data_IF_563408104604
#
_entry.id   IF_563408104604
#
_cell.length_a   1.000
_cell.length_b   1.000
_cell.length_c   1.000
_cell.angle_alpha   90.00
_cell.angle_beta   90.00
_cell.angle_gamma   90.00
#
_symmetry.space_group_name_H-M   'P 1'
#
loop_
_entity.id
_entity.type
_entity.pdbx_description
1 polymer ?
#
# COMPACT_ATOMS: atom_id res chain seq x y z
N UNK A 1 3.31 -0.50 14.23
CA UNK A 1 3.75 -0.64 13.33
C UNK A 1 3.26 0.01 12.04
N UNK A 2 3.71 1.49 11.66
CA UNK A 2 3.27 2.50 11.03
C UNK A 2 2.44 1.96 9.67
N UNK A 3 1.27 1.96 9.21
CA UNK A 3 0.76 1.45 7.88
C UNK A 3 0.19 3.18 7.14
N UNK A 4 1.16 3.59 6.80
CA UNK A 4 0.92 4.78 5.64
C UNK A 4 0.70 4.33 4.27
N UNK A 5 -0.32 3.63 4.22
CA UNK A 5 -0.76 2.51 2.67
C UNK A 5 -1.61 2.78 2.79
N UNK A 6 -2.56 3.03 0.72
CA UNK A 6 -3.85 2.22 -0.15
C UNK A 6 -3.12 1.42 -0.08
N UNK A 7 -4.83 0.39 -0.79
CA UNK A 7 -4.82 -0.71 -1.44
C UNK A 7 -5.64 -0.75 -2.59
N UNK A 8 -5.94 -1.34 -3.59
CA UNK A 8 -6.96 -1.68 -4.68
C UNK A 8 -8.06 -2.96 -4.30
N UNK A 9 -8.96 -2.14 -4.30
CA UNK A 9 -10.17 -3.53 -3.82
C UNK A 9 -10.03 -3.70 -4.75
N UNK A 10 -9.55 -4.32 -6.18
CA UNK A 10 -9.46 -5.68 -7.40
C UNK A 10 -8.40 -5.51 -7.99
N UNK A 11 -7.76 -6.61 -8.12
CA UNK A 11 -6.87 -6.80 -8.83
C UNK A 11 -6.60 -5.56 -9.79
N UNK A 12 -5.38 -4.94 -10.60
CA UNK A 12 -4.64 -4.06 -11.41
C UNK A 12 -3.98 -4.77 -12.89
N UNK A 13 -3.54 -3.90 -13.24
CA UNK A 13 -2.50 -4.37 -14.42
C UNK A 13 -1.37 -4.06 -13.48
N UNK A 14 -0.23 -4.43 -13.50
CA UNK A 14 1.29 -3.92 -12.69
C UNK A 14 1.86 -4.26 -14.03
N UNK A 15 3.08 -3.26 -14.31
CA UNK A 15 4.19 -3.23 -15.56
C UNK A 15 4.92 -4.34 -14.51
N UNK A 16 5.61 -5.14 -15.38
CA UNK A 16 5.53 -5.51 -16.58
C UNK A 16 4.24 -6.10 -17.77
N UNK A 17 4.26 -6.92 -16.45
CA UNK A 17 2.89 -7.96 -17.02
C UNK A 17 2.55 -8.73 -16.09
N UNK A 18 2.45 -8.18 -14.77
CA UNK A 18 1.74 -8.83 -13.30
C UNK A 18 0.15 -8.04 -13.32
N UNK A 19 -0.57 -8.99 -12.81
CA UNK A 19 -1.91 -8.66 -12.60
C UNK A 19 -2.22 -9.27 -11.62
N UNK A 20 -2.61 -7.72 -10.14
CA UNK A 20 -2.57 -8.37 -8.88
C UNK A 20 -3.34 -7.37 -8.17
N UNK A 21 -3.37 -7.32 -6.93
CA UNK A 21 -3.77 -5.90 -5.92
C UNK A 21 -2.44 -5.37 -5.35
N UNK A 22 -2.30 -4.10 -5.34
CA UNK A 22 -1.72 -3.29 -5.48
C UNK A 22 -1.56 -2.10 -4.27
N UNK A 23 -0.50 -2.66 -3.11
CA UNK A 23 -1.08 -1.54 -2.16
C UNK A 23 0.64 -1.04 -2.67
N UNK A 24 0.03 0.34 -2.32
CA UNK A 24 1.00 1.95 -2.28
C UNK A 24 1.56 2.11 -0.47
N UNK A 25 2.46 2.39 -0.49
CA UNK A 25 3.49 2.54 1.17
C UNK A 25 3.86 3.19 1.08
N UNK A 26 4.05 4.26 1.95
CA UNK A 26 4.91 5.77 2.09
C UNK A 26 5.86 4.51 3.20
N UNK A 27 6.48 4.69 2.75
CA UNK A 27 7.96 4.34 3.76
C UNK A 27 9.26 5.09 3.77
N UNK A 28 9.11 6.12 3.88
CA UNK A 28 9.98 6.97 3.99
C UNK A 28 9.23 8.55 3.76
N UNK A 29 9.45 9.35 5.03
CA UNK A 29 9.08 10.79 4.82
C UNK A 29 10.34 11.53 5.12
N UNK A 30 10.87 12.53 4.53
CA UNK A 30 11.64 13.27 4.42
C UNK A 30 11.44 14.91 4.30
N UNK A 31 11.19 15.43 5.59
CA UNK A 31 11.67 17.35 5.50
C UNK A 31 12.77 17.34 4.79
N UNK A 32 12.41 18.50 3.97
CA UNK A 32 13.39 19.23 2.97
C UNK A 32 13.16 21.24 3.48
N UNK A 33 13.77 20.95 4.38
CA UNK A 33 13.29 22.82 4.76
C UNK A 33 13.96 24.10 4.15
N UNK A 34 14.90 23.71 3.48
CA UNK A 34 15.54 24.65 2.66
C UNK A 34 15.20 24.30 1.06
N UNK A 35 13.74 23.76 1.01
CA UNK A 35 13.05 23.84 -0.55
C UNK A 35 11.63 24.08 -0.17
N UNK A 36 11.03 23.85 1.04
CA UNK A 36 10.05 24.41 1.78
C UNK A 36 8.74 22.95 1.34
N UNK A 37 9.71 21.80 1.44
CA UNK A 37 8.93 20.33 1.03
C UNK A 37 9.06 19.54 2.03
N UNK A 38 8.19 18.38 1.68
CA UNK A 38 8.31 17.11 2.06
C UNK A 38 8.54 15.95 0.68
N UNK A 39 9.68 15.20 0.72
CA UNK A 39 10.14 13.88 -0.11
C UNK A 39 9.78 13.11 0.84
N UNK A 40 8.51 12.37 0.00
CA UNK A 40 8.02 10.73 0.12
C UNK A 40 8.71 9.94 -0.79
N UNK A 41 9.27 9.06 -0.27
CA UNK A 41 9.32 7.59 -0.89
C UNK A 41 8.11 6.85 -0.98
N UNK A 42 7.14 6.16 -2.00
CA UNK A 42 6.25 5.29 -2.31
C UNK A 42 6.31 4.14 -2.80
N UNK A 43 6.56 2.97 -1.78
CA UNK A 43 6.52 1.46 -2.88
C UNK A 43 5.21 1.14 -3.02
N UNK A 44 5.12 0.64 -4.22
CA UNK A 44 4.04 0.27 -5.24
C UNK A 44 4.59 -0.85 -5.18
N UNK A 45 3.46 -2.36 -4.74
CA UNK A 45 3.79 -3.37 -4.50
C UNK A 45 2.64 -4.18 -4.95
N UNK A 46 2.77 -5.32 -5.78
CA UNK A 46 1.64 -5.93 -7.02
C UNK A 46 1.49 -6.96 -6.15
N UNK A 47 0.86 -7.85 -5.77
CA UNK A 47 0.49 -9.00 -4.78
C UNK A 47 -0.69 -10.03 -4.94
N UNK A 48 -0.80 -11.23 -4.98
CA UNK A 48 -2.38 -12.11 -4.95
C UNK A 48 -2.20 -12.66 -3.59
N UNK A 49 -2.96 -13.30 -3.27
CA UNK A 49 -3.45 -14.52 -2.49
C UNK A 49 -3.18 -16.10 -3.21
N UNK A 50 -2.34 -16.43 -2.82
CA UNK A 50 -1.90 -17.67 -3.05
C UNK A 50 -2.14 -18.76 -1.69
N UNK A 51 -2.95 -20.15 -1.87
CA UNK A 51 -2.37 -21.42 -1.04
C UNK A 51 -1.27 -21.99 -1.13
N UNK A 52 -0.57 -21.92 -0.13
CA UNK A 52 0.73 -22.66 0.54
C UNK A 52 0.51 -24.00 0.84
N UNK A 53 1.11 -25.18 0.82
CA UNK A 53 0.59 -26.10 2.06
C UNK A 53 2.19 -26.02 2.92
N UNK A 54 1.72 -25.73 4.07
CA UNK A 54 2.41 -25.18 5.51
C UNK A 54 2.41 -26.60 6.61
N UNK A 55 3.19 -26.90 7.14
CA UNK A 55 3.19 -27.88 8.15
C UNK A 55 2.29 -27.10 9.27
N UNK A 56 1.42 -27.98 9.77
CA UNK A 56 0.52 -28.14 11.06
C UNK A 56 1.09 -27.07 12.26
N UNK A 57 0.45 -26.04 12.67
CA UNK A 57 1.15 -25.69 13.75
C UNK A 57 1.27 -26.77 14.69
N UNK A 58 2.49 -27.35 15.13
CA UNK A 58 2.36 -28.02 16.54
C UNK A 58 3.16 -29.77 15.92
N UNK A 59 3.27 -29.82 14.56
CA UNK A 59 4.21 -30.68 13.83
C UNK A 59 5.42 -30.92 14.89
N UNK A 60 5.82 -32.30 15.11
CA UNK A 60 7.02 -32.70 15.56
C UNK A 60 8.26 -33.62 14.16
N UNK A 61 9.08 -33.05 14.33
CA UNK A 61 9.98 -34.13 12.95
C UNK A 61 9.84 -35.20 13.65
N UNK A 62 9.74 -36.37 13.22
CA UNK A 62 10.76 -37.64 13.49
C UNK A 62 11.97 -38.04 12.61
N UNK A 63 12.76 -38.63 13.25
CA UNK A 63 14.15 -38.75 12.63
C UNK A 63 13.61 -39.58 11.58
N UNK A 64 14.43 -39.53 10.33
CA UNK A 64 14.23 -40.76 9.00
C UNK A 64 12.68 -40.78 8.70
N UNK A 65 11.50 -39.75 9.05
CA UNK A 65 10.45 -40.08 8.64
C UNK A 65 10.09 -38.49 7.68
N UNK A 66 9.76 -38.47 6.56
CA UNK A 66 8.76 -37.25 5.72
C UNK A 66 7.63 -37.31 6.36
N UNK A 67 7.40 -36.28 6.50
CA UNK A 67 6.07 -35.80 6.54
C UNK A 67 5.19 -35.70 5.51
N UNK A 68 4.15 -36.47 5.71
CA UNK A 68 3.01 -36.60 4.77
C UNK A 68 1.71 -35.63 4.32
N UNK A 69 1.26 -35.76 3.59
CA UNK A 69 0.05 -34.78 3.40
C UNK A 69 -0.81 -34.07 4.38
N UNK A 70 -1.07 -35.57 5.00
CA UNK A 70 -1.85 -35.39 6.66
C UNK A 70 -1.44 -34.12 7.54
N UNK A 71 -0.24 -33.72 6.96
CA UNK A 71 1.26 -33.20 8.27
C UNK A 71 0.89 -31.67 8.31
N UNK A 72 0.50 -31.27 6.36
CA UNK A 72 0.13 -30.05 6.05
C UNK A 72 -1.39 -29.50 6.17
N UNK A 73 -1.19 -27.98 6.20
CA UNK A 73 -2.55 -27.73 6.12
C UNK A 73 -2.31 -26.60 5.03
N UNK A 74 -3.32 -26.41 4.18
CA UNK A 74 -3.19 -25.19 3.52
C UNK A 74 -3.77 -23.94 3.92
N UNK A 75 -2.72 -22.43 3.87
CA UNK A 75 -2.57 -21.55 4.56
C UNK A 75 -2.67 -20.50 3.23
N UNK A 76 -3.35 -19.39 3.48
CA UNK A 76 -3.00 -18.41 2.58
C UNK A 76 -1.78 -17.26 3.05
N UNK A 77 -1.24 -17.26 2.05
CA UNK A 77 -0.54 -16.41 1.67
C UNK A 77 0.02 -15.26 0.85
N UNK A 78 0.34 -14.22 1.29
CA UNK A 78 0.86 -13.15 0.32
C UNK A 78 1.73 -13.35 -1.03
N UNK A 79 1.70 -13.84 -1.85
CA UNK A 79 2.70 -14.05 -3.26
C UNK A 79 3.01 -12.40 -3.77
N UNK A 80 4.00 -11.76 -3.23
CA UNK A 80 4.63 -10.46 -4.26
C UNK A 80 4.85 -11.34 -5.46
N UNK A 81 3.75 -10.63 -6.77
CA UNK A 81 4.29 -10.43 -8.00
C UNK A 81 5.23 -9.41 -8.63
N UNK A 82 5.20 -8.00 -8.16
CA UNK A 82 5.90 -7.00 -8.48
C UNK A 82 6.48 -6.03 -7.48
N UNK A 83 7.17 -4.70 -7.16
CA UNK A 83 7.33 -3.96 -7.13
C UNK A 83 8.14 -2.75 -7.51
N UNK A 84 7.96 -1.27 -7.50
CA UNK A 84 8.28 -0.26 -7.82
C UNK A 84 8.43 0.99 -6.89
N UNK A 85 9.12 1.78 -7.08
CA UNK A 85 9.60 2.24 -6.04
C UNK A 85 9.47 3.87 -6.97
N UNK A 86 8.63 5.16 -6.28
CA UNK A 86 8.55 6.39 -6.43
C UNK A 86 8.62 7.23 -5.83
N UNK A 87 8.89 8.49 -5.86
CA UNK A 87 9.10 9.58 -4.80
C UNK A 87 7.93 10.78 -5.24
N UNK A 88 7.48 11.37 -4.03
CA UNK A 88 6.49 12.26 -4.80
C UNK A 88 7.15 13.50 -3.72
N UNK A 89 6.37 14.84 -3.59
CA UNK A 89 7.28 16.11 -3.21
C UNK A 89 5.54 16.78 -3.14
N UNK A 90 5.64 17.16 -1.53
CA UNK A 90 4.37 17.58 -0.83
C UNK A 90 5.18 19.20 -0.46
N UNK A 91 4.93 20.73 -1.02
CA UNK A 91 5.10 21.54 -0.23
C UNK A 91 4.33 21.92 1.28
N UNK A 92 5.24 22.75 1.97
CA UNK A 92 4.40 23.12 2.93
C UNK A 92 2.88 23.29 2.63
N UNK A 93 2.46 24.14 1.83
CA UNK A 93 0.91 24.72 1.45
C UNK A 93 0.18 23.81 0.92
N UNK A 94 0.42 22.45 0.46
CA UNK A 94 0.01 21.35 -0.01
C UNK A 94 -0.58 20.65 1.16
N UNK A 95 0.61 20.23 1.86
CA UNK A 95 0.12 19.85 3.33
C UNK A 95 -0.48 20.66 3.84
N UNK A 96 -0.56 21.91 4.12
CA UNK A 96 -1.67 22.76 5.04
C UNK A 96 -2.96 22.22 4.55
N UNK A 97 -3.19 22.51 3.35
CA UNK A 97 -4.41 22.20 2.77
C UNK A 97 -5.41 20.70 2.49
N UNK A 98 -4.10 19.71 2.76
CA UNK A 98 -4.29 18.32 3.23
C UNK A 98 -4.96 18.13 4.72
N UNK A 99 -4.19 19.08 5.65
CA UNK A 99 -4.84 18.84 6.71
C UNK A 99 -5.90 19.86 7.44
N UNK A 100 -6.47 20.25 6.64
CA UNK A 100 -7.66 20.61 6.94
C UNK A 100 -8.37 19.59 6.55
N UNK A 101 -8.43 19.13 5.34
CA UNK A 101 -9.46 18.08 4.49
C UNK A 101 -9.44 16.63 5.75
N UNK A 102 -8.61 16.48 6.84
CA UNK A 102 -8.21 15.36 7.57
C UNK A 102 -10.01 15.68 8.50
N UNK A 103 -10.50 14.46 8.96
CA UNK A 103 -11.06 14.06 9.52
C UNK A 103 -11.10 14.26 11.19
N UNK A 104 -12.43 15.18 12.04
CA UNK A 104 -12.22 15.62 13.25
C UNK A 104 -12.41 14.61 14.25
N UNK A 105 -11.14 13.60 14.09
CA UNK A 105 -11.54 12.60 14.49
C UNK A 105 -9.96 12.57 15.86
N UNK A 106 -10.32 12.34 17.27
CA UNK A 106 -9.07 12.25 18.36
C UNK A 106 -8.09 11.33 17.50
N UNK A 107 -6.84 11.62 17.82
CA UNK A 107 -5.54 10.93 17.69
C UNK A 107 -4.76 10.57 18.62
N UNK A 108 -4.60 9.70 18.61
CA UNK A 108 -3.84 8.85 20.21
C UNK A 108 -2.29 9.53 20.49
N UNK A 109 -1.97 10.23 19.26
CA UNK A 109 -0.59 10.80 19.42
C UNK A 109 -0.36 12.06 18.13
N UNK A 110 0.79 12.47 17.90
CA UNK A 110 1.08 13.54 16.87
C UNK A 110 1.63 12.48 15.56
N UNK A 111 1.93 12.00 16.04
CA UNK A 111 2.77 10.90 14.85
C UNK A 111 1.45 10.05 14.48
N UNK A 112 0.47 9.48 14.71
CA UNK A 112 -0.37 8.84 14.11
C UNK A 112 -1.54 9.98 13.50
N UNK A 113 -1.43 11.70 13.76
CA UNK A 113 -2.16 12.59 13.04
C UNK A 113 -1.40 12.59 11.35
N UNK A 114 0.01 12.61 12.08
CA UNK A 114 1.30 12.79 10.92
C UNK A 114 0.54 11.36 9.86
N UNK A 115 0.68 10.74 10.30
CA UNK A 115 0.74 9.44 9.58
C UNK A 115 -1.06 8.80 8.65
N UNK A 116 -2.17 9.92 9.40
CA UNK A 116 -3.32 9.67 8.70
C UNK A 116 -2.94 11.18 7.53
N UNK A 117 -2.17 11.95 8.11
CA UNK A 117 -2.00 13.17 6.97
C UNK A 117 -1.76 12.82 5.63
N UNK A 118 -0.58 11.79 6.20
CA UNK A 118 0.02 11.68 4.86
C UNK A 118 -0.48 10.17 4.13
N UNK A 119 -1.22 9.44 4.59
CA UNK A 119 -1.97 8.53 4.27
C UNK A 119 -3.00 8.73 3.31
N UNK A 120 -4.07 9.81 4.02
CA UNK A 120 -5.01 10.40 3.45
C UNK A 120 -4.57 11.39 1.70
N UNK A 121 -3.77 11.73 2.43
CA UNK A 121 -2.68 12.12 0.93
C UNK A 121 -2.39 11.79 -0.62
N UNK A 122 -1.64 10.80 0.30
CA UNK A 122 -1.70 8.95 -1.12
C UNK A 122 -3.27 9.10 -1.57
N UNK A 123 -4.29 9.03 -0.86
CA UNK A 123 -5.06 8.16 -1.40
C UNK A 123 -5.23 9.59 -2.41
N UNK A 124 -6.29 11.13 -1.77
CA UNK A 124 -6.85 11.78 -2.75
C UNK A 124 -5.63 12.07 -4.15
N UNK A 125 -3.87 11.94 -3.45
CA UNK A 125 -2.99 12.04 -5.33
C UNK A 125 -3.58 10.99 -6.24
N UNK A 126 -3.61 9.76 -5.80
CA UNK A 126 -3.77 8.46 -6.08
C UNK A 126 -5.22 9.37 -7.46
N UNK A 127 -6.12 8.95 -6.12
CA UNK A 127 -7.86 9.14 -7.03
C UNK A 127 -7.76 10.82 -7.95
N UNK A 128 -6.81 11.75 -7.47
CA UNK A 128 -6.63 13.13 -8.50
C UNK A 128 -5.57 13.00 -9.84
N UNK A 129 -4.96 11.92 -9.94
CA UNK A 129 -4.74 11.14 -10.87
C UNK A 129 -5.32 10.86 -11.88
N UNK A 130 -6.05 9.69 -11.60
CA UNK A 130 -7.33 9.23 -12.52
C UNK A 130 -8.07 10.41 -12.66
N UNK A 131 -8.49 11.11 -12.14
CA UNK A 131 -9.61 12.89 -12.75
C UNK A 131 -8.13 13.43 -13.79
N UNK A 132 -7.28 13.60 -13.55
CA UNK A 132 -5.92 13.92 -14.90
C UNK A 132 -6.14 12.62 -15.94
N UNK A 133 -6.55 11.45 -15.78
CA UNK A 133 -6.58 10.53 -16.65
C UNK A 133 -4.73 10.42 -17.17
N UNK A 134 -3.83 10.18 -16.46
CA UNK A 134 -2.57 10.05 -16.87
C UNK A 134 -2.18 8.46 -17.46
N UNK A 135 -3.05 7.53 -17.72
CA UNK A 135 -2.88 6.10 -18.46
C UNK A 135 -4.39 6.06 -19.18
N UNK A 136 -5.02 6.92 -19.46
CA UNK A 136 -6.21 7.07 -20.42
C UNK A 136 -7.18 8.06 -19.69
N UNK A 137 -8.63 8.52 -20.23
CA UNK A 137 -9.60 9.32 -19.79
C UNK A 137 -10.11 8.46 -18.30
N UNK A 138 -10.20 9.52 -17.54
CA UNK A 138 -10.71 9.02 -15.88
C UNK A 138 -10.02 7.50 -15.30
N UNK A 139 -8.36 7.55 -15.96
CA UNK A 139 -7.86 6.33 -15.29
C UNK A 139 -6.37 6.71 -15.17
N UNK A 140 -6.19 6.65 -14.19
CA UNK A 140 -4.65 6.53 -13.36
C UNK A 140 -3.58 5.83 -13.03
N UNK A 141 -2.74 5.34 -12.90
CA UNK A 141 -1.81 4.84 -12.54
C UNK A 141 -2.37 3.56 -12.26
N UNK A 142 -1.54 2.49 -12.82
CA UNK A 142 -1.97 0.50 -12.96
C UNK A 142 -3.54 0.89 -13.72
N UNK A 143 -3.90 1.83 -14.66
CA UNK A 143 -5.07 1.63 -15.36
C UNK A 143 -6.48 1.64 -14.15
N UNK A 144 -5.86 2.36 -13.17
CA UNK A 144 -7.21 2.16 -11.88
C UNK A 144 -8.16 3.50 -12.11
N UNK A 145 -9.39 3.48 -11.53
CA UNK A 145 -10.04 4.66 -11.29
C UNK A 145 -10.29 4.74 -9.99
N UNK A 146 -10.50 6.12 -9.67
CA UNK A 146 -10.79 6.76 -8.32
C UNK A 146 -11.23 5.62 -6.83
N UNK A 147 -12.28 4.87 -7.48
CA UNK A 147 -13.16 4.18 -6.83
C UNK A 147 -12.38 3.26 -6.57
N UNK A 148 -11.29 2.30 -7.29
CA UNK A 148 -10.75 1.12 -6.94
C UNK A 148 -9.95 1.23 -5.57
N UNK A 149 -9.38 2.61 -5.39
CA UNK A 149 -8.32 2.56 -4.17
C UNK A 149 -8.92 2.60 -2.79
N UNK A 150 -8.77 1.90 -1.87
CA UNK A 150 -9.36 2.22 -0.26
C UNK A 150 -7.80 2.39 0.64
N UNK A 151 -7.76 3.13 1.89
CA UNK A 151 -7.12 3.14 3.08
C UNK A 151 -7.50 2.05 3.43
N UNK A 152 -5.51 1.25 3.87
CA UNK A 152 -5.53 0.16 4.57
C UNK A 152 -5.60 0.50 6.04
N UNK A 153 -6.80 -0.48 6.34
CA UNK A 153 -6.80 -0.59 8.10
C UNK A 153 -5.71 -0.82 8.91
N UNK A 154 -5.60 -0.07 9.59
CA UNK A 154 -4.50 0.00 10.92
C UNK A 154 -4.77 -0.96 11.98
#
# INVERSE_FOLDING_TARGET
>A
MITTAIQSNKKLQFPPASVGYVKMEIDLIQNKPTLERYELRIVDTCFDYVLEKQLKKGYVSQEDIEPTDDDYEDVEVIKILGTNTRFKHYSYDELRQLSQMLPNVEYDNEIDKINALFQLGLLITTQGECVQGISGEGLGMYFSKSTDWELCEI
#
